data_IF_401217821047
#
_entry.id   IF_401217821047
#
_cell.length_a   1.000
_cell.length_b   1.000
_cell.length_c   1.000
_cell.angle_alpha   90.00
_cell.angle_beta   90.00
_cell.angle_gamma   90.00
#
_symmetry.space_group_name_H-M   'P 1'
#
loop_
_entity.id
_entity.type
_entity.pdbx_description
1 polymer ?
#
# COMPACT_ATOMS: atom_id res chain seq x y z
N UNK A 1 46.54 36.67 -23.61
CA UNK A 1 45.87 37.24 -24.64
C UNK A 1 44.90 36.16 -25.30
N UNK A 2 44.27 34.94 -25.16
CA UNK A 2 43.65 34.09 -25.98
C UNK A 2 42.44 34.33 -25.26
N UNK A 3 40.88 34.10 -26.45
CA UNK A 3 39.92 34.52 -25.68
C UNK A 3 38.84 33.67 -25.80
N UNK A 4 37.68 34.48 -24.58
CA UNK A 4 36.55 34.41 -24.52
C UNK A 4 35.42 33.56 -25.82
N UNK A 5 34.92 32.71 -25.41
CA UNK A 5 32.87 32.71 -26.56
C UNK A 5 32.47 31.66 -25.13
N UNK A 6 31.16 32.20 -24.61
CA UNK A 6 30.14 31.79 -24.27
C UNK A 6 29.28 30.80 -25.59
N UNK A 7 29.02 29.63 -25.16
CA UNK A 7 27.43 28.89 -25.57
C UNK A 7 26.70 28.49 -24.20
N UNK A 8 26.06 29.24 -23.67
CA UNK A 8 24.88 28.42 -22.74
C UNK A 8 24.29 27.75 -24.11
N UNK A 9 23.96 26.08 -23.40
CA UNK A 9 23.05 25.46 -23.62
C UNK A 9 22.01 24.83 -22.98
N UNK A 10 20.69 25.52 -22.64
CA UNK A 10 20.30 25.23 -22.13
C UNK A 10 19.59 23.89 -22.47
N UNK A 11 19.32 22.46 -22.15
CA UNK A 11 18.56 21.51 -22.90
C UNK A 11 17.62 21.91 -21.80
N UNK A 12 15.94 22.08 -22.37
CA UNK A 12 15.06 21.76 -22.39
C UNK A 12 14.23 20.50 -22.56
N UNK A 13 14.50 19.22 -21.73
CA UNK A 13 13.94 18.12 -22.42
C UNK A 13 12.38 18.07 -21.63
N UNK A 14 11.32 17.99 -22.67
CA UNK A 14 10.10 18.63 -22.40
C UNK A 14 9.73 17.37 -22.33
N UNK A 15 8.34 17.12 -21.65
CA UNK A 15 7.90 16.46 -21.01
C UNK A 15 7.03 15.81 -21.86
N UNK A 16 7.45 14.37 -22.20
CA UNK A 16 6.48 13.52 -22.60
C UNK A 16 5.32 12.79 -21.73
N UNK A 17 4.52 13.32 -21.87
CA UNK A 17 3.02 12.80 -21.58
C UNK A 17 2.23 12.26 -23.06
N UNK A 18 2.61 11.21 -23.05
CA UNK A 18 1.87 10.43 -24.24
C UNK A 18 0.45 9.64 -23.55
N UNK A 19 0.04 10.33 -22.97
CA UNK A 19 -1.94 9.55 -22.93
C UNK A 19 -2.17 9.61 -24.10
N UNK A 20 -2.63 8.87 -24.76
CA UNK A 20 -3.37 8.53 -25.65
C UNK A 20 -4.47 7.38 -25.44
N UNK A 21 -5.72 7.54 -24.34
CA UNK A 21 -6.59 6.71 -24.30
C UNK A 21 -7.38 6.70 -25.18
N UNK A 22 -7.51 5.80 -26.81
CA UNK A 22 -8.30 5.62 -27.32
C UNK A 22 -9.27 4.85 -27.10
N UNK A 23 -10.54 5.51 -26.43
CA UNK A 23 -11.41 4.66 -26.32
C UNK A 23 -12.17 4.53 -27.89
N UNK A 24 -12.52 3.53 -28.59
CA UNK A 24 -13.46 2.87 -29.66
C UNK A 24 -15.07 2.98 -28.42
N UNK A 25 -15.62 4.09 -29.58
CA UNK A 25 -16.90 4.56 -29.26
C UNK A 25 -17.69 3.45 -30.22
N UNK A 26 -18.06 2.73 -29.44
CA UNK A 26 -19.30 1.53 -30.04
C UNK A 26 -20.78 2.57 -29.78
N UNK A 27 -21.41 2.63 -30.61
CA UNK A 27 -22.80 3.24 -30.46
C UNK A 27 -23.66 2.02 -31.16
N UNK A 28 -24.22 1.09 -30.77
CA UNK A 28 -25.01 0.14 -30.81
C UNK A 28 -25.51 -0.76 -30.11
N UNK A 29 -26.94 -0.64 -29.43
CA UNK A 29 -28.21 -1.50 -29.71
C UNK A 29 -27.72 -2.60 -28.30
N UNK A 30 -28.22 -2.55 -26.95
CA UNK A 30 -28.77 -3.76 -26.76
C UNK A 30 -29.68 -4.77 -27.42
N UNK A 31 -29.36 -5.85 -27.71
CA UNK A 31 -30.53 -7.06 -28.10
C UNK A 31 -29.99 -8.42 -27.24
N UNK A 32 -30.99 -8.50 -26.52
CA UNK A 32 -30.32 -10.07 -25.74
C UNK A 32 -30.16 -11.33 -26.29
N UNK A 33 -29.34 -12.22 -25.23
CA UNK A 33 -28.44 -13.14 -25.79
C UNK A 33 -30.01 -14.33 -26.02
N UNK A 34 -29.14 -15.12 -27.27
CA UNK A 34 -30.08 -16.55 -28.34
C UNK A 34 -28.54 -17.61 -27.76
N UNK A 35 -29.12 -18.58 -27.00
CA UNK A 35 -28.02 -19.40 -27.17
C UNK A 35 -27.91 -20.44 -28.37
N UNK A 36 -26.59 -20.81 -29.02
CA UNK A 36 -26.62 -21.91 -30.06
C UNK A 36 -25.15 -22.50 -29.96
N UNK A 37 -24.94 -23.61 -29.76
CA UNK A 37 -23.62 -24.07 -29.37
C UNK A 37 -23.50 -24.74 -31.21
N UNK A 38 -22.32 -24.61 -31.50
CA UNK A 38 -21.80 -25.45 -32.77
C UNK A 38 -20.38 -25.18 -32.70
N UNK A 39 -19.38 -26.00 -32.43
CA UNK A 39 -18.27 -26.28 -32.30
C UNK A 39 -17.56 -25.96 -34.18
N UNK A 40 -16.58 -25.13 -34.78
CA UNK A 40 -15.51 -25.48 -35.73
C UNK A 40 -14.10 -24.74 -34.60
N UNK A 41 -13.30 -26.24 -35.02
CA UNK A 41 -11.91 -26.26 -35.17
C UNK A 41 -11.61 -25.16 -36.48
N UNK A 42 -10.90 -24.24 -36.28
CA UNK A 42 -9.45 -24.03 -37.04
C UNK A 42 -8.57 -23.37 -36.77
N UNK A 43 -7.49 -24.32 -37.42
CA UNK A 43 -6.03 -24.10 -36.39
C UNK A 43 -5.33 -22.75 -37.22
N UNK A 44 -4.60 -21.65 -37.11
CA UNK A 44 -3.02 -21.47 -36.90
C UNK A 44 -2.32 -20.82 -36.04
N UNK A 45 -1.20 -21.55 -35.45
CA UNK A 45 0.22 -20.78 -35.10
C UNK A 45 -0.09 -19.77 -33.82
N UNK A 46 0.66 -20.54 -32.94
CA UNK A 46 2.19 -20.37 -32.41
C UNK A 46 2.56 -19.12 -31.84
N UNK A 47 2.07 -18.86 -31.08
CA UNK A 47 3.02 -17.91 -29.84
C UNK A 47 2.56 -18.16 -28.83
N UNK A 48 3.71 -19.42 -28.04
CA UNK A 48 3.16 -19.62 -27.11
C UNK A 48 4.39 -18.87 -25.95
N UNK A 49 3.38 -17.56 -25.48
CA UNK A 49 3.72 -16.53 -25.07
C UNK A 49 3.49 -17.43 -23.29
N UNK A 50 4.57 -17.70 -23.00
CA UNK A 50 4.49 -19.07 -21.30
C UNK A 50 3.89 -17.87 -20.61
N UNK A 51 2.84 -17.65 -20.44
CA UNK A 51 2.33 -16.72 -19.37
C UNK A 51 2.65 -17.77 -17.97
N UNK A 52 3.58 -16.98 -17.45
CA UNK A 52 3.88 -17.60 -15.96
C UNK A 52 2.48 -17.08 -15.45
N UNK A 53 1.68 -17.51 -15.03
CA UNK A 53 0.75 -17.40 -13.79
C UNK A 53 1.36 -16.85 -12.68
N UNK A 54 1.02 -15.55 -12.30
CA UNK A 54 1.67 -14.99 -10.92
C UNK A 54 1.35 -16.12 -9.91
N UNK A 55 2.71 -16.31 -9.61
CA UNK A 55 2.55 -18.15 -8.69
C UNK A 55 1.92 -16.95 -7.50
N UNK A 56 1.38 -17.59 -7.03
CA UNK A 56 -0.02 -16.96 -5.82
C UNK A 56 1.69 -17.18 -4.75
N UNK A 57 1.86 -16.01 -4.52
CA UNK A 57 2.21 -16.12 -2.86
C UNK A 57 1.53 -16.21 -1.91
N UNK A 58 1.61 -17.42 -1.75
CA UNK A 58 1.00 -17.96 0.00
C UNK A 58 2.07 -16.80 0.65
N UNK A 59 0.94 -16.16 1.06
CA UNK A 59 1.39 -15.21 2.33
C UNK A 59 1.47 -16.59 3.26
N UNK A 60 2.38 -16.81 3.33
CA UNK A 60 3.11 -17.98 4.83
C UNK A 60 2.88 -16.90 5.76
N UNK A 61 1.93 -17.13 6.35
CA UNK A 61 1.31 -15.82 7.57
C UNK A 61 2.54 -15.28 8.48
N UNK A 62 2.55 -14.14 8.51
CA UNK A 62 3.43 -13.54 9.54
C UNK A 62 3.16 -14.24 10.77
N UNK A 63 4.69 -14.67 11.21
CA UNK A 63 4.16 -16.41 12.01
C UNK A 63 3.33 -15.71 13.06
N UNK A 64 2.08 -16.23 13.45
CA UNK A 64 1.00 -15.73 14.28
C UNK A 64 1.82 -16.31 16.05
N UNK A 65 2.66 -16.24 16.36
CA UNK A 65 3.04 -16.41 17.51
C UNK A 65 4.48 -16.32 18.12
N UNK A 66 5.28 -15.03 17.54
CA UNK A 66 6.33 -14.22 17.47
C UNK A 66 6.00 -13.79 18.69
N UNK A 67 6.94 -14.38 20.00
CA UNK A 67 6.19 -13.85 21.08
C UNK A 67 7.51 -12.63 21.74
N UNK A 68 8.40 -12.16 20.28
CA UNK A 68 9.05 -11.02 20.59
C UNK A 68 9.08 -10.38 18.86
N UNK A 69 8.29 -9.80 18.91
CA UNK A 69 8.61 -9.15 17.71
C UNK A 69 9.59 -7.70 17.60
N UNK A 70 10.10 -7.73 16.64
CA UNK A 70 10.90 -6.64 16.30
C UNK A 70 10.24 -5.42 15.01
N UNK A 71 10.72 -4.25 15.67
CA UNK A 71 9.85 -3.46 14.46
C UNK A 71 11.18 -2.63 13.91
N UNK A 72 10.89 -2.33 12.46
CA UNK A 72 11.51 -1.52 11.78
C UNK A 72 10.97 -0.27 11.35
N UNK A 73 11.19 1.12 10.75
CA UNK A 73 10.60 1.95 9.95
C UNK A 73 11.22 1.20 8.26
N UNK A 74 10.23 1.55 7.23
CA UNK A 74 10.53 0.87 6.04
C UNK A 74 11.55 1.48 5.33
N UNK A 75 11.97 0.93 4.37
CA UNK A 75 13.13 1.39 3.51
C UNK A 75 12.61 2.51 2.00
N UNK A 76 11.88 2.47 2.00
CA UNK A 76 10.81 3.10 0.50
C UNK A 76 10.58 3.95 0.64
N UNK A 77 10.59 4.64 1.83
CA UNK A 77 10.00 6.03 1.77
C UNK A 77 8.40 5.87 1.93
N UNK A 78 8.18 7.02 0.93
CA UNK A 78 6.31 7.71 0.98
C UNK A 78 5.82 6.74 0.07
N UNK A 79 4.30 6.34 0.78
CA UNK A 79 3.80 5.02 0.27
C UNK A 79 2.34 5.43 0.36
N UNK A 80 1.40 4.48 -0.32
CA UNK A 80 0.24 4.33 -0.13
C UNK A 80 0.42 2.93 0.57
N UNK A 81 -0.89 2.54 1.45
CA UNK A 81 -1.07 1.47 2.08
C UNK A 81 -0.82 0.53 1.72
N UNK A 82 -1.57 0.14 0.41
CA UNK A 82 -1.17 -1.20 -0.21
C UNK A 82 0.77 -1.37 -0.57
N UNK A 83 0.69 -0.55 -1.01
CA UNK A 83 2.47 -0.04 -1.44
C UNK A 83 3.39 -0.27 -0.19
N UNK A 84 3.49 0.26 0.56
CA UNK A 84 3.96 0.20 2.16
C UNK A 84 4.07 -1.40 2.02
N UNK A 85 2.68 -1.59 2.36
CA UNK A 85 2.73 -3.33 2.97
C UNK A 85 3.36 -4.36 1.88
N UNK A 86 3.41 -4.37 0.82
CA UNK A 86 4.20 -5.07 -0.37
C UNK A 86 5.65 -4.83 -0.25
N UNK A 87 5.67 -3.00 -0.11
CA UNK A 87 7.36 -3.47 0.71
C UNK A 87 7.90 -4.08 1.79
N UNK A 88 6.99 -3.51 2.71
CA UNK A 88 7.18 -5.11 3.86
C UNK A 88 7.61 -6.96 3.41
N UNK A 89 6.33 -6.77 2.55
CA UNK A 89 6.74 -8.13 1.97
C UNK A 89 8.05 -8.61 1.24
N UNK A 90 8.37 -7.36 0.24
CA UNK A 90 10.01 -7.34 -0.42
C UNK A 90 10.88 -6.96 0.51
N UNK A 91 10.93 -6.94 1.84
CA UNK A 91 12.16 -6.91 2.77
C UNK A 91 12.00 -8.32 3.73
N UNK A 92 10.97 -9.43 3.63
CA UNK A 92 10.85 -10.66 4.26
C UNK A 92 10.15 -10.01 5.81
N UNK A 93 8.92 -8.93 5.87
CA UNK A 93 8.43 -8.60 6.76
C UNK A 93 6.96 -8.58 6.56
N UNK A 94 6.44 -8.05 7.51
CA UNK A 94 5.22 -7.70 7.32
C UNK A 94 4.84 -6.18 7.88
N UNK A 95 3.59 -5.56 7.84
CA UNK A 95 3.28 -4.22 8.22
C UNK A 95 3.06 -4.82 9.92
N UNK A 96 3.21 -3.68 10.31
CA UNK A 96 3.52 -3.76 11.83
C UNK A 96 1.95 -4.16 13.11
N UNK A 97 1.84 -4.77 13.40
CA UNK A 97 0.51 -5.65 14.26
C UNK A 97 0.75 -4.99 15.70
N UNK A 98 -0.07 -3.77 16.94
CA UNK A 98 0.37 -4.18 17.70
C UNK A 98 -0.48 -4.79 18.87
N UNK A 99 0.03 -5.81 19.55
CA UNK A 99 -0.90 -6.53 20.77
C UNK A 99 -0.93 -6.35 22.40
N UNK A 100 0.41 -5.23 22.38
CA UNK A 100 0.54 -4.83 23.82
C UNK A 100 1.15 -3.43 23.80
N UNK A 101 0.58 -2.95 25.12
CA UNK A 101 1.32 -1.88 25.52
C UNK A 101 2.45 -1.16 25.05
N UNK A 102 2.74 -2.50 25.37
CA UNK A 102 5.07 -1.68 25.34
C UNK A 102 5.37 -2.25 23.73
N UNK A 103 4.63 -2.90 22.97
CA UNK A 103 4.91 -2.95 21.57
C UNK A 103 4.43 -1.60 21.29
N UNK A 104 2.96 -0.88 21.46
CA UNK A 104 3.07 0.90 21.48
C UNK A 104 4.08 1.40 21.96
N UNK A 105 4.46 1.44 22.66
CA UNK A 105 5.58 2.63 23.59
C UNK A 105 6.60 2.74 22.61
N UNK A 106 7.67 0.92 22.26
CA UNK A 106 8.57 0.81 21.45
C UNK A 106 8.04 1.63 19.76
N UNK A 107 7.11 1.63 19.43
CA UNK A 107 7.22 1.94 17.78
C UNK A 107 6.48 3.60 18.06
N UNK A 108 6.41 3.79 19.16
CA UNK A 108 6.07 5.58 19.64
C UNK A 108 7.26 6.28 19.64
N UNK A 109 8.33 5.42 20.24
CA UNK A 109 9.63 5.73 20.89
C UNK A 109 10.66 6.33 19.19
N UNK A 110 10.34 4.70 18.69
CA UNK A 110 10.71 4.76 17.52
C UNK A 110 10.57 6.11 16.70
N UNK A 111 9.43 6.31 16.48
CA UNK A 111 8.75 7.47 15.61
C UNK A 111 8.35 8.53 16.00
N UNK A 112 9.10 8.91 17.26
CA UNK A 112 9.00 10.53 17.90
C UNK A 112 9.59 11.54 17.46
N UNK A 113 10.78 11.37 16.92
CA UNK A 113 11.76 12.07 16.19
C UNK A 113 11.63 12.50 14.68
N UNK A 114 9.98 12.09 14.24
CA UNK A 114 9.62 12.14 12.73
C UNK A 114 8.11 12.88 12.74
N UNK A 115 8.43 13.69 12.00
CA UNK A 115 7.27 14.35 11.66
C UNK A 115 6.40 13.73 10.48
N UNK A 116 6.41 12.59 10.32
CA UNK A 116 5.53 11.62 9.52
C UNK A 116 4.69 10.92 10.02
N UNK A 117 3.91 10.39 8.99
CA UNK A 117 2.98 9.08 9.08
C UNK A 117 3.78 8.08 9.22
N UNK A 118 3.41 6.67 9.84
CA UNK A 118 3.71 5.64 9.43
C UNK A 118 2.57 4.83 9.06
N UNK A 119 2.85 3.63 8.08
CA UNK A 119 1.50 2.74 8.30
C UNK A 119 1.79 1.76 9.02
N UNK A 120 0.58 0.99 9.64
CA UNK A 120 0.47 -0.20 10.45
C UNK A 120 -0.54 -1.26 9.87
N UNK A 121 -0.14 -2.31 10.43
CA UNK A 121 -1.36 -3.85 9.27
C UNK A 121 -2.83 -3.59 9.98
N UNK A 122 -3.18 -2.77 10.73
CA UNK A 122 -5.06 -2.18 11.17
C UNK A 122 -5.78 -1.47 9.72
N UNK A 123 -7.28 -2.14 9.21
CA UNK A 123 -7.82 -1.51 8.49
C UNK A 123 -8.93 -1.81 8.54
N UNK A 124 -9.95 -1.46 8.32
CA UNK A 124 -11.47 -2.13 7.99
C UNK A 124 -12.11 -1.99 6.56
N UNK A 125 -11.07 -2.45 5.66
CA UNK A 125 -11.29 -2.14 4.47
C UNK A 125 -12.30 -3.56 4.22
N UNK A 126 -13.60 -3.43 3.96
CA UNK A 126 -14.23 -4.74 3.69
C UNK A 126 -14.96 -4.88 4.56
N UNK A 127 -15.29 -4.13 5.57
CA UNK A 127 -15.68 -4.35 6.82
C UNK A 127 -17.09 -3.80 7.10
N UNK A 128 -18.09 -4.39 7.50
CA UNK A 128 -19.73 -3.37 6.89
C UNK A 128 -19.81 -2.43 8.21
N UNK A 129 -19.58 -3.12 9.58
CA UNK A 129 -19.22 -2.30 10.59
C UNK A 129 -18.09 -1.66 10.84
N UNK A 130 -17.12 -1.28 10.48
CA UNK A 130 -16.02 -0.38 10.57
C UNK A 130 -14.98 -0.99 11.54
N UNK A 131 -15.23 -2.75 11.90
CA UNK A 131 -14.37 -3.39 12.98
C UNK A 131 -12.63 -3.23 12.04
N UNK A 132 -12.34 -3.18 13.22
CA UNK A 132 -10.38 -3.32 12.59
C UNK A 132 -10.00 -4.20 12.69
N UNK A 133 -9.31 -4.81 11.90
CA UNK A 133 -8.27 -5.74 11.62
C UNK A 133 -7.52 -5.85 10.77
N UNK A 134 -6.62 -6.64 11.15
CA UNK A 134 -4.83 -7.01 11.49
C UNK A 134 -4.70 -7.23 9.84
N UNK A 135 -4.62 -7.11 8.99
CA UNK A 135 -4.19 -7.14 7.00
C UNK A 135 -3.57 -7.94 6.97
N UNK A 136 -2.51 -8.50 7.73
CA UNK A 136 -1.35 -9.26 8.27
C UNK A 136 -1.63 -10.59 8.53
N UNK A 137 -3.13 -11.11 9.43
CA UNK A 137 -3.06 -11.81 10.20
C UNK A 137 -4.53 -12.03 10.31
N UNK A 138 -5.41 -11.22 9.63
CA UNK A 138 -7.02 -11.48 9.57
C UNK A 138 -7.20 -11.63 10.93
N UNK A 139 -6.82 -11.37 12.01
CA UNK A 139 -7.04 -11.10 13.52
C UNK A 139 -8.16 -9.48 13.62
N UNK A 140 -8.74 -9.54 14.80
CA UNK A 140 -9.69 -8.48 14.98
C UNK A 140 -7.98 -7.62 16.10
N UNK A 141 -8.46 -6.12 15.86
CA UNK A 141 -7.45 -5.26 16.55
C UNK A 141 -7.98 -5.48 18.41
N UNK A 142 -7.51 -6.01 19.17
CA UNK A 142 -8.25 -5.95 20.31
C UNK A 142 -8.00 -4.44 21.36
N UNK A 143 -7.34 -3.44 20.79
CA UNK A 143 -7.16 -2.68 21.46
C UNK A 143 -7.15 -1.27 20.55
N UNK A 144 -7.56 -0.29 20.99
CA UNK A 144 -7.81 1.24 20.07
C UNK A 144 -7.91 2.13 20.72
N UNK A 145 -6.99 3.38 20.65
CA UNK A 145 -7.11 4.51 21.37
C UNK A 145 -8.40 5.03 21.54
N UNK A 146 -8.98 5.68 22.53
CA UNK A 146 -10.35 6.02 22.77
C UNK A 146 -10.73 7.49 21.96
N UNK A 147 -9.72 7.81 21.06
CA UNK A 147 -10.43 9.24 19.83
C UNK A 147 -10.40 8.32 18.78
N UNK A 148 -10.12 7.24 18.75
CA UNK A 148 -10.08 6.53 17.24
C UNK A 148 -11.44 6.57 16.99
N UNK A 149 -12.33 7.77 15.40
CA UNK A 149 -13.52 7.39 15.34
C UNK A 149 -13.46 7.13 13.73
N UNK A 150 -14.13 5.74 13.61
CA UNK A 150 -13.97 5.68 12.15
C UNK A 150 -15.64 5.65 11.62
N UNK A 151 -15.58 6.95 10.42
CA UNK A 151 -16.74 6.99 9.59
C UNK A 151 -16.90 6.37 8.17
N UNK A 152 -15.92 5.22 8.24
CA UNK A 152 -15.54 5.16 6.54
C UNK A 152 -14.78 3.94 6.25
N UNK A 153 -14.34 3.66 5.03
CA UNK A 153 -13.65 2.76 4.76
C UNK A 153 -11.97 2.98 5.05
N UNK A 154 -11.29 2.81 6.03
CA UNK A 154 -9.95 3.55 6.44
C UNK A 154 -8.49 2.37 6.69
N UNK A 155 -7.76 3.19 6.42
CA UNK A 155 -6.08 2.41 6.57
C UNK A 155 -5.55 3.46 8.05
N UNK A 156 -5.16 2.18 8.38
CA UNK A 156 -4.20 3.19 9.71
C UNK A 156 -2.53 3.61 9.43
N UNK A 157 -2.51 4.94 10.50
CA UNK A 157 -1.17 5.18 10.25
C UNK A 157 -0.78 5.85 11.89
N UNK A 158 0.34 5.61 12.36
CA UNK A 158 0.71 5.92 13.66
C UNK A 158 1.13 7.65 13.13
N UNK A 159 1.07 8.51 14.21
CA UNK A 159 1.76 9.77 13.76
C UNK A 159 2.28 10.54 15.28
N UNK A 160 2.81 10.90 15.22
CA UNK A 160 3.35 11.16 16.50
C UNK A 160 2.48 12.26 17.18
N UNK A 161 1.76 11.99 18.57
CA UNK A 161 1.16 12.62 19.81
C UNK A 161 2.26 13.60 20.22
N UNK A 162 2.32 14.88 19.87
CA UNK A 162 2.70 15.97 20.56
C UNK A 162 2.17 15.76 22.00
N UNK A 163 1.95 15.74 22.71
CA UNK A 163 1.37 15.88 24.33
C UNK A 163 2.04 16.80 24.87
N UNK A 164 1.30 18.18 24.73
CA UNK A 164 1.96 19.45 24.99
C UNK A 164 1.94 19.25 26.78
N UNK A 165 3.18 19.20 26.95
CA UNK A 165 3.21 18.75 28.42
C UNK A 165 2.81 20.21 28.97
N UNK A 166 1.96 20.01 29.98
CA UNK A 166 1.73 21.16 31.07
C UNK A 166 2.84 21.80 31.46
N UNK A 167 3.96 22.77 31.35
CA UNK A 167 4.35 23.39 32.32
C UNK A 167 4.30 23.67 33.32
N UNK A 168 4.48 22.13 34.43
CA UNK A 168 4.52 22.85 36.17
C UNK A 168 5.28 24.24 36.26
N UNK A 169 4.86 25.40 36.30
CA UNK A 169 5.18 26.83 36.72
C UNK A 169 5.60 26.62 38.26
N UNK A 170 6.82 27.14 38.45
CA UNK A 170 7.65 27.10 39.94
C UNK A 170 6.80 28.24 40.64
#
# INVERSE_FOLDING_TARGET
MVPTREILAVVLVAAFVSLTLALPKDERSAQKPEETVVMHLDTQQDAVVKSKSPEGRFLEPAFFGVKKKKFTIGKYGVATFFRAWRNCIDEGKSLATIETEEEQRRIEAMIADHDTNYWIAATNLGAEDFALTWITTDLAVETTPSGLELTGPSCISMTVVITAQPQAGD
#
